data_IF_539774741171
#
_entry.id   IF_539774741171
#
_cell.length_a   1.000
_cell.length_b   1.000
_cell.length_c   1.000
_cell.angle_alpha   90.00
_cell.angle_beta   90.00
_cell.angle_gamma   90.00
#
_symmetry.space_group_name_H-M   'P 1'
#
loop_
_entity.id
_entity.type
_entity.pdbx_description
1 polymer ?
#
# COMPACT_ATOMS: atom_id res chain seq x y z
N UNK A 1 2.56 23.57 10.46
CA UNK A 1 2.83 22.03 9.37
C UNK A 1 4.12 21.34 10.17
N UNK A 2 4.02 20.29 9.81
CA UNK A 2 4.29 19.51 10.60
C UNK A 2 6.28 18.78 10.55
N UNK A 3 6.84 19.28 11.81
CA UNK A 3 8.68 18.76 11.46
C UNK A 3 8.98 17.78 11.16
N UNK A 4 9.03 17.30 9.83
CA UNK A 4 9.30 16.39 9.68
C UNK A 4 10.50 15.95 10.01
N UNK A 5 11.77 16.56 10.41
CA UNK A 5 13.12 16.57 11.14
C UNK A 5 13.10 16.21 12.03
N UNK A 6 11.98 16.48 12.98
CA UNK A 6 11.70 15.81 14.48
C UNK A 6 11.09 14.28 14.50
N UNK A 7 10.93 14.26 15.78
CA UNK A 7 10.56 12.59 16.72
C UNK A 7 9.14 12.74 16.25
N UNK A 8 8.64 11.88 15.29
CA UNK A 8 8.99 10.52 15.36
C UNK A 8 9.71 9.92 13.59
N UNK A 9 9.46 11.26 12.68
CA UNK A 9 9.69 11.09 11.82
C UNK A 9 11.52 11.07 11.04
N UNK A 10 12.28 11.74 11.81
CA UNK A 10 13.71 12.43 11.69
C UNK A 10 14.42 11.80 10.18
N UNK A 11 13.33 12.28 9.35
CA UNK A 11 14.05 12.55 7.56
C UNK A 11 14.89 13.32 7.35
N UNK A 12 15.75 12.75 6.17
CA UNK A 12 16.53 13.92 5.50
C UNK A 12 16.38 15.08 4.61
N UNK A 13 16.96 16.01 4.22
CA UNK A 13 16.16 16.81 3.31
C UNK A 13 16.30 16.29 2.28
N UNK A 14 16.38 15.16 1.77
CA UNK A 14 16.00 14.45 0.46
C UNK A 14 14.81 13.70 0.48
N UNK A 15 14.70 13.15 1.58
CA UNK A 15 13.17 12.22 1.97
C UNK A 15 12.57 13.45 2.25
N UNK A 16 12.46 14.91 2.59
CA UNK A 16 11.55 15.41 2.84
C UNK A 16 11.17 16.00 1.53
N UNK A 17 11.67 16.37 0.95
CA UNK A 17 11.91 16.67 -0.45
C UNK A 17 11.20 15.56 -1.24
N UNK A 18 11.17 14.72 -1.10
CA UNK A 18 10.29 13.35 -1.85
C UNK A 18 9.27 13.56 -1.83
N UNK A 19 8.68 13.68 -0.03
CA UNK A 19 7.02 13.66 0.62
C UNK A 19 6.49 15.23 -0.35
N UNK A 20 7.76 16.37 -0.02
CA UNK A 20 6.78 17.65 -0.24
C UNK A 20 6.09 17.08 -2.25
N UNK A 21 7.35 17.05 -3.04
CA UNK A 21 7.09 16.58 -4.30
C UNK A 21 6.05 15.85 -4.39
N UNK A 22 6.33 14.66 -3.65
CA UNK A 22 5.12 13.34 -3.79
C UNK A 22 3.40 13.73 -3.79
N UNK A 23 3.37 14.81 -2.73
CA UNK A 23 2.18 15.32 -2.59
C UNK A 23 1.46 16.23 -2.57
N UNK A 24 2.35 17.24 -3.87
CA UNK A 24 2.46 18.37 -4.94
C UNK A 24 1.97 17.93 -5.69
N UNK A 25 2.19 16.89 -6.10
CA UNK A 25 2.08 15.69 -7.45
C UNK A 25 0.64 15.09 -7.38
N UNK A 26 -0.01 14.84 -6.19
CA UNK A 26 -1.26 14.06 -6.48
C UNK A 26 -2.46 15.14 -6.68
N UNK A 27 -3.56 14.80 -7.08
CA UNK A 27 -4.64 14.99 -6.72
C UNK A 27 -5.18 14.71 -5.52
N UNK A 28 -6.90 15.65 -5.10
CA UNK A 28 -7.37 16.08 -3.85
C UNK A 28 -7.75 14.34 -4.19
N UNK A 29 -8.45 13.56 -4.58
CA UNK A 29 -8.70 12.31 -5.04
C UNK A 29 -7.91 11.57 -4.52
N UNK A 30 -6.90 11.84 -5.21
CA UNK A 30 -5.22 10.61 -4.71
C UNK A 30 -4.97 11.05 -3.23
N UNK A 31 -4.98 12.47 -2.85
CA UNK A 31 -4.81 12.50 -1.51
C UNK A 31 -5.83 11.16 -0.26
N UNK A 32 -7.30 11.67 -0.61
CA UNK A 32 -7.98 11.46 0.09
C UNK A 32 -7.59 9.66 -0.09
N UNK A 33 -7.44 9.13 -1.43
CA UNK A 33 -8.18 7.73 -1.22
C UNK A 33 -6.71 7.10 -0.58
N UNK A 34 -5.40 7.98 -0.62
CA UNK A 34 -3.96 7.39 0.60
C UNK A 34 -4.07 7.30 2.13
N UNK A 35 -5.60 7.72 2.21
CA UNK A 35 -6.08 7.60 3.61
C UNK A 35 -6.56 6.44 3.93
N UNK A 36 -7.15 5.39 2.84
CA UNK A 36 -8.25 4.22 3.36
C UNK A 36 -7.14 2.89 2.75
N UNK A 37 -7.53 2.01 3.92
CA UNK A 37 -6.69 0.60 3.42
C UNK A 37 -8.16 -0.21 3.04
N UNK A 38 -8.35 -1.04 1.73
CA UNK A 38 -9.30 -1.82 1.66
C UNK A 38 -8.67 -3.47 1.45
N UNK A 39 -9.90 -4.01 1.85
CA UNK A 39 -9.40 -5.75 1.70
C UNK A 39 -10.23 -6.09 0.06
N UNK A 40 -8.23 -6.18 -0.20
CA UNK A 40 -9.21 -7.33 -1.45
C UNK A 40 -9.84 -8.77 -1.65
N UNK A 41 -10.71 -8.34 -2.55
CA UNK A 41 -11.37 -9.49 -3.05
C UNK A 41 -11.02 -10.64 -3.98
N UNK A 42 -10.06 -10.13 -4.55
CA UNK A 42 -9.28 -11.07 -5.34
C UNK A 42 -8.22 -10.81 -5.50
N UNK A 43 -7.44 -11.23 -6.21
CA UNK A 43 -5.64 -11.21 -6.07
C UNK A 43 -4.95 -11.40 -7.60
N UNK A 44 -5.69 -11.60 -8.27
CA UNK A 44 -5.89 -11.40 -10.32
C UNK A 44 -5.35 -9.67 -10.18
N UNK A 45 -4.22 -9.89 -11.34
CA UNK A 45 -3.91 -8.42 -11.67
C UNK A 45 -4.77 -7.38 -12.23
N UNK A 46 -5.75 -7.63 -13.03
CA UNK A 46 -6.60 -6.94 -13.43
C UNK A 46 -7.82 -6.28 -12.39
N UNK A 47 -7.87 -7.10 -11.41
CA UNK A 47 -8.47 -6.49 -10.30
C UNK A 47 -7.72 -5.51 -9.56
N UNK A 48 -6.29 -5.48 -9.20
CA UNK A 48 -5.97 -4.77 -8.30
C UNK A 48 -5.83 -3.52 -9.15
N UNK A 49 -5.49 -3.32 -10.60
CA UNK A 49 -5.56 -2.48 -11.45
C UNK A 49 -6.45 -1.22 -11.46
N UNK A 50 -7.30 -2.13 -11.55
CA UNK A 50 -8.94 -1.54 -11.76
C UNK A 50 -9.11 -0.68 -9.89
N UNK A 51 -8.90 -1.36 -9.08
CA UNK A 51 -9.07 -1.16 -7.94
C UNK A 51 -8.47 0.35 -7.62
N UNK A 52 -7.00 -0.07 -7.93
CA UNK A 52 -6.03 1.33 -7.44
C UNK A 52 -6.51 2.41 -8.66
N UNK A 53 -6.66 1.73 -9.63
CA UNK A 53 -7.00 3.04 -10.20
C UNK A 53 -7.88 3.93 -10.00
N UNK A 54 -8.93 3.36 -9.48
CA UNK A 54 -10.14 3.96 -9.26
C UNK A 54 -9.97 4.70 -7.88
N UNK A 55 -9.76 4.10 -6.94
CA UNK A 55 -9.47 4.65 -5.21
C UNK A 55 -8.33 5.21 -5.52
N UNK A 56 -7.17 5.07 -5.44
CA UNK A 56 -5.60 5.95 -4.96
C UNK A 56 -5.70 5.36 -3.66
N UNK A 57 -5.59 3.53 -3.37
CA UNK A 57 -5.68 3.52 -2.11
C UNK A 57 -4.15 3.37 -1.38
N UNK A 58 -4.20 4.39 0.25
CA UNK A 58 -3.01 4.32 0.32
C UNK A 58 -2.02 2.58 0.89
N UNK A 59 -3.24 1.68 0.95
CA UNK A 59 -2.58 0.35 0.97
C UNK A 59 -4.05 -0.74 1.10
N UNK A 60 -3.60 -1.72 0.87
CA UNK A 60 -4.17 -2.72 0.80
C UNK A 60 -4.23 -4.12 1.99
N UNK A 61 -5.50 -4.77 2.29
CA UNK A 61 -5.00 -6.05 3.00
C UNK A 61 -5.41 -7.03 2.24
N UNK A 62 -4.90 -8.25 2.51
CA UNK A 62 -5.42 -9.41 1.81
C UNK A 62 -5.45 -10.78 2.67
N UNK A 63 -6.51 -11.48 2.08
CA UNK A 63 -6.96 -13.15 2.59
C UNK A 63 -5.53 -13.55 2.05
N UNK A 64 -5.82 -14.62 3.06
CA UNK A 64 -4.49 -15.52 3.02
C UNK A 64 -4.91 -16.69 1.58
N UNK A 65 -3.55 -17.30 1.08
CA UNK A 65 -3.27 -17.51 -0.41
C UNK A 65 -1.96 -18.14 -0.01
N UNK A 66 -1.45 -18.77 -1.00
CA UNK A 66 -0.62 -19.74 -1.64
C UNK A 66 0.55 -18.67 -1.81
N UNK A 67 1.92 -18.47 -1.24
CA UNK A 67 3.01 -17.58 -1.49
C UNK A 67 3.32 -17.35 -2.89
N UNK A 68 2.98 -17.76 -3.79
CA UNK A 68 3.18 -17.07 -5.25
C UNK A 68 2.54 -16.23 -5.70
N UNK A 69 1.17 -16.86 -5.07
CA UNK A 69 -0.33 -15.39 -5.44
C UNK A 69 -0.13 -14.74 -4.96
N UNK A 70 0.36 -14.50 -3.89
CA UNK A 70 0.93 -13.42 -2.66
C UNK A 70 1.99 -12.56 -3.07
N UNK A 71 3.01 -13.33 -3.76
CA UNK A 71 4.03 -12.35 -3.95
C UNK A 71 3.75 -11.96 -5.36
N UNK A 72 2.83 -12.57 -6.32
CA UNK A 72 2.49 -11.78 -7.26
C UNK A 72 1.66 -10.55 -6.90
N UNK A 73 0.23 -10.66 -6.30
CA UNK A 73 -0.19 -9.84 -6.11
C UNK A 73 0.28 -8.45 -5.47
N UNK A 74 1.56 -8.61 -4.93
CA UNK A 74 2.22 -7.93 -3.73
C UNK A 74 3.22 -6.90 -5.19
N UNK A 75 3.19 -7.70 -5.96
CA UNK A 75 4.18 -6.95 -7.27
C UNK A 75 3.12 -6.14 -8.01
N UNK A 76 1.71 -6.66 -8.06
CA UNK A 76 0.76 -5.92 -8.98
C UNK A 76 0.10 -4.61 -7.66
N UNK A 77 0.14 -4.72 -6.43
CA UNK A 77 -0.31 -3.83 -5.90
C UNK A 77 1.07 -2.50 -5.81
N UNK A 78 1.83 -2.72 -5.81
CA UNK A 78 3.34 -1.41 -5.97
C UNK A 78 3.40 -1.40 -7.31
N UNK A 79 3.26 -1.66 -8.20
CA UNK A 79 3.47 -1.78 -10.09
C UNK A 79 1.98 -0.64 -10.32
N UNK A 80 0.89 -1.15 -9.80
CA UNK A 80 -0.41 0.07 -10.37
C UNK A 80 -0.38 1.24 -9.12
N UNK A 81 0.17 1.30 -7.91
CA UNK A 81 0.43 2.53 -7.04
C UNK A 81 1.38 3.69 -7.25
N UNK A 82 0.52 4.86 -6.98
CA UNK A 82 1.37 5.75 -7.46
C UNK A 82 2.70 6.57 -6.44
N UNK A 83 1.72 5.57 -5.04
CA UNK A 83 2.82 6.17 -3.74
C UNK A 83 3.33 5.16 -3.48
N UNK A 84 4.39 4.11 -2.94
CA UNK A 84 4.33 2.77 -2.79
C UNK A 84 3.16 2.49 -1.54
N UNK A 85 2.57 1.18 -1.57
CA UNK A 85 0.86 0.96 -1.19
C UNK A 85 1.87 0.09 0.80
N UNK A 86 0.83 0.58 1.37
CA UNK A 86 1.04 -0.48 2.66
C UNK A 86 0.29 -1.38 2.05
N UNK A 87 0.90 -3.07 2.60
CA UNK A 87 0.67 -4.05 2.55
C UNK A 87 0.21 -4.79 3.46
N UNK A 88 -0.77 -5.18 4.62
CA UNK A 88 -1.77 -5.60 5.61
C UNK A 88 -1.84 -6.82 5.38
N UNK A 89 -1.91 -8.12 6.32
CA UNK A 89 -2.26 -9.30 6.69
C UNK A 89 -2.72 -9.46 8.19
N UNK A 90 -3.87 -10.20 8.28
CA UNK A 90 -4.30 -10.48 9.78
C UNK A 90 -2.84 -12.36 9.88
N UNK A 91 -2.29 -11.52 11.04
CA UNK A 91 -1.25 -12.47 11.26
C UNK A 91 -1.68 -13.44 13.01
N UNK A 92 -2.26 -12.88 13.40
CA UNK A 92 -2.99 -13.72 14.83
C UNK A 92 -2.23 -15.00 15.04
N UNK A 93 -2.05 -15.99 13.79
CA UNK A 93 -2.17 -17.11 14.30
C UNK A 93 -0.70 -17.53 14.00
N UNK A 94 0.55 -16.44 13.45
CA UNK A 94 2.21 -16.38 12.96
C UNK A 94 1.67 -16.30 11.36
N UNK A 95 2.43 -16.87 10.65
CA UNK A 95 2.18 -16.76 9.44
C UNK A 95 0.99 -17.74 8.59
N UNK A 96 0.43 -18.95 9.44
CA UNK A 96 -0.62 -19.09 9.15
C UNK A 96 -1.65 -18.15 8.74
N UNK A 97 -1.93 -17.22 8.92
CA UNK A 97 -2.90 -16.10 8.83
C UNK A 97 -2.45 -15.23 7.61
N UNK A 98 -1.29 -15.79 6.96
CA UNK A 98 -0.76 -14.94 5.01
C UNK A 98 -0.76 -16.20 4.53
N UNK A 99 -0.25 -17.32 4.36
CA UNK A 99 0.35 -18.51 3.92
C UNK A 99 -0.61 -19.84 4.87
N UNK A 100 -1.20 -20.51 4.80
CA UNK A 100 -1.93 -21.37 5.40
C UNK A 100 -1.02 -22.91 5.71
N UNK A 101 -0.27 -23.51 6.39
CA UNK A 101 0.57 -25.00 5.66
C UNK A 101 1.49 -24.59 5.30
N UNK A 102 2.58 -23.69 5.59
CA UNK A 102 3.44 -23.79 5.32
C UNK A 102 4.76 -24.19 6.31
#
# INVERSE_FOLDING_TARGET
MVNLKANPYFLSDEDIKWVEDTIAGLSEEEKVGQLFFQLTQSKEEDYIKDLLGKYHLGGLRYNPGAPNQLQDQNRYIQRYSKVPAFIACNTEKGGDGATPGL
#
